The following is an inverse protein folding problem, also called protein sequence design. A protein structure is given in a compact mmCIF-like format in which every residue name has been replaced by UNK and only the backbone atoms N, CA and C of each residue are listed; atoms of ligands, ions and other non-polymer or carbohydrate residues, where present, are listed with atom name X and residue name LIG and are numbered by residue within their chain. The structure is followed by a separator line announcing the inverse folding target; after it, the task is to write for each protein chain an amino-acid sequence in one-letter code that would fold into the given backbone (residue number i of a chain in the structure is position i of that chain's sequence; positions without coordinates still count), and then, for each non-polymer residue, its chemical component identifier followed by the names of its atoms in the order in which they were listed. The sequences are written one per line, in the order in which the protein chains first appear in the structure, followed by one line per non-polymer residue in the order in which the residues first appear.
data_IF_191117241770
#
_entry.id   IF_191117241770
#
_cell.length_a   1.000
_cell.length_b   1.000
_cell.length_c   1.000
_cell.angle_alpha   90.00
_cell.angle_beta   90.00
_cell.angle_gamma   90.00
#
_symmetry.space_group_name_H-M   'P 1'
#
loop_
_entity.id
_entity.type
_entity.pdbx_description
1 polymer ?
#
# COMPACT_ATOMS: atom_id res chain seq x y z
N UNK A 1 -6.64 19.99 9.44
CA UNK A 1 -6.62 19.97 7.87
C UNK A 1 -7.69 18.33 7.40
N UNK A 2 -8.15 18.73 6.98
CA UNK A 2 -9.85 17.46 6.75
C UNK A 2 -9.38 17.10 5.33
N UNK A 3 -9.06 15.13 4.99
CA UNK A 3 -8.79 14.90 3.96
C UNK A 3 -10.29 15.29 3.17
N UNK A 4 -10.28 15.36 1.82
CA UNK A 4 -11.07 15.28 1.65
C UNK A 4 -11.74 13.97 0.69
N UNK A 5 -12.58 13.99 -0.02
CA UNK A 5 -13.03 12.75 -0.52
C UNK A 5 -12.42 12.75 -2.12
N UNK A 6 -11.72 14.00 -2.76
CA UNK A 6 -10.46 14.09 -4.08
C UNK A 6 -9.49 13.46 -3.39
N UNK A 7 -8.92 14.46 -2.50
CA UNK A 7 -7.82 13.21 -1.81
C UNK A 7 -7.31 12.61 -1.49
N UNK A 8 -8.14 11.69 -0.98
CA UNK A 8 -8.25 10.04 -0.72
C UNK A 8 -8.63 9.58 -1.98
N UNK A 9 -9.55 9.63 -2.92
CA UNK A 9 -9.29 8.85 -4.24
C UNK A 9 -7.77 9.17 -5.04
N UNK A 10 -7.67 9.94 -4.79
CA UNK A 10 -6.44 10.64 -5.35
C UNK A 10 -5.18 9.59 -4.70
N UNK A 11 -4.89 9.22 -3.46
CA UNK A 11 -4.08 8.60 -2.27
C UNK A 11 -4.24 7.21 -2.72
N UNK A 12 -5.93 7.19 -2.88
CA UNK A 12 -6.38 5.02 -2.87
C UNK A 12 -5.66 5.10 -4.63
N UNK A 13 -5.70 5.67 -5.73
CA UNK A 13 -5.13 5.41 -6.90
C UNK A 13 -3.73 5.08 -6.81
N UNK A 14 -3.05 6.14 -6.73
CA UNK A 14 -1.32 6.00 -6.26
C UNK A 14 -1.07 4.80 -5.00
N UNK A 15 -1.83 4.51 -4.19
CA UNK A 15 -1.75 3.17 -3.25
C UNK A 15 -1.61 2.16 -4.48
N UNK A 16 -2.58 1.87 -5.25
CA UNK A 16 -2.99 0.64 -6.26
C UNK A 16 -2.09 0.73 -7.42
N UNK A 17 -1.80 1.68 -8.09
CA UNK A 17 -0.69 2.16 -8.89
C UNK A 17 0.68 1.12 -8.43
N UNK A 18 1.00 1.47 -6.74
CA UNK A 18 2.44 0.80 -6.00
C UNK A 18 1.93 -0.69 -6.45
N UNK A 19 0.87 -0.88 -5.58
CA UNK A 19 0.48 -2.42 -5.44
C UNK A 19 0.70 -2.99 -6.43
N UNK A 20 0.76 -2.62 -8.13
CA UNK A 20 0.79 -3.71 -9.22
C UNK A 20 1.95 -3.39 -9.66
N UNK A 21 3.26 -1.91 -9.47
CA UNK A 21 4.36 -2.24 -9.62
C UNK A 21 5.19 -3.37 -8.77
N UNK A 22 4.53 -3.55 -7.57
CA UNK A 22 5.17 -4.78 -6.84
C UNK A 22 4.99 -5.93 -7.13
N UNK A 23 3.54 -6.03 -7.24
CA UNK A 23 3.08 -7.44 -7.49
C UNK A 23 1.78 -7.61 -9.13
N UNK A 24 1.92 -7.21 -9.64
CA UNK A 24 0.82 -7.16 -11.13
C UNK A 24 0.35 -8.25 -11.17
N UNK A 25 1.39 -9.13 -11.55
CA UNK A 25 1.36 -10.91 -12.14
C UNK A 25 0.52 -11.40 -11.31
N UNK A 26 0.76 -11.23 -9.93
CA UNK A 26 -0.47 -11.97 -8.70
C UNK A 26 -1.66 -11.27 -9.00
N UNK A 27 -2.00 -9.85 -8.48
CA UNK A 27 -3.21 -9.50 -8.71
C UNK A 27 -4.29 -9.53 -9.77
N UNK A 28 -2.91 -9.58 -11.35
CA UNK A 28 -4.10 -9.47 -12.59
C UNK A 28 -4.31 -10.84 -12.74
N UNK A 29 -3.51 -11.88 -12.49
CA UNK A 29 -3.92 -13.72 -12.67
C UNK A 29 -4.88 -13.98 -11.88
N UNK A 30 -5.09 -13.25 -10.44
CA UNK A 30 -5.84 -13.66 -9.65
C UNK A 30 -7.39 -12.58 -9.31
N UNK A 31 -7.50 -11.71 -10.22
CA UNK A 31 -8.39 -10.66 -10.62
C UNK A 31 -8.58 -10.02 -8.95
N UNK A 32 -7.88 -9.86 -7.98
CA UNK A 32 -8.23 -9.35 -6.62
C UNK A 32 -8.68 -8.10 -6.88
N UNK A 33 -9.45 -7.76 -6.10
CA UNK A 33 -10.33 -6.23 -5.48
C UNK A 33 -9.36 -5.82 -4.74
N UNK A 34 -8.63 -4.67 -5.11
CA UNK A 34 -7.71 -3.80 -4.37
C UNK A 34 -8.41 -3.31 -3.40
N UNK A 35 -7.94 -3.00 -2.44
CA UNK A 35 -8.31 -2.13 -0.87
C UNK A 35 -8.72 -0.84 -1.32
N UNK A 36 -10.25 -0.59 -1.21
CA UNK A 36 -10.83 0.72 -0.86
C UNK A 36 -9.84 1.42 0.20
N UNK A 37 -9.36 2.71 0.23
CA UNK A 37 -9.48 3.58 1.92
C UNK A 37 -10.40 4.26 2.16
N UNK A 38 -10.50 3.68 3.47
CA UNK A 38 -11.03 4.82 4.48
C UNK A 38 -10.23 5.63 5.52
N UNK A 39 -10.96 7.12 5.43
CA UNK A 39 -9.75 7.91 6.52
C UNK A 39 -9.92 7.41 7.91
N UNK A 40 -8.67 6.59 8.54
CA UNK A 40 -9.16 6.56 9.88
C UNK A 40 -7.96 7.59 10.57
N UNK A 41 -8.79 7.82 11.83
CA UNK A 41 -7.99 8.73 12.87
C UNK A 41 -6.91 8.14 13.93
N UNK A 42 -7.28 7.08 14.05
CA UNK A 42 -7.03 5.99 14.93
C UNK A 42 -5.44 5.58 14.74
N UNK A 43 -4.46 5.79 13.56
CA UNK A 43 -3.26 4.95 13.24
C UNK A 43 -3.80 3.62 12.95
N UNK A 44 -4.78 3.37 12.94
CA UNK A 44 -5.02 1.63 12.77
C UNK A 44 -4.37 1.02 11.38
N UNK A 45 -3.54 -0.13 11.78
CA UNK A 45 -3.19 -0.75 10.64
C UNK A 45 -3.73 -1.93 9.91
N UNK A 46 -3.87 -2.01 8.62
CA UNK A 46 -4.59 -2.52 7.96
C UNK A 46 -3.80 -3.59 7.21
N UNK A 47 -4.04 -4.82 6.93
CA UNK A 47 -3.58 -6.09 6.07
C UNK A 47 -4.18 -5.77 4.82
N UNK A 48 -3.56 -5.98 3.65
CA UNK A 48 -3.98 -6.77 2.40
C UNK A 48 -3.25 -7.93 2.17
N UNK A 49 -3.64 -9.22 2.04
CA UNK A 49 -2.85 -10.17 1.62
C UNK A 49 -2.74 -9.99 -0.09
N UNK A 50 -1.06 -10.62 -0.57
CA UNK A 50 -1.49 -11.14 -2.13
C UNK A 50 -0.89 -12.16 -1.78
N UNK A 51 -2.07 -12.88 -2.26
CA UNK A 51 -1.91 -14.41 -3.01
C UNK A 51 -0.46 -14.88 -3.67
N UNK A 52 0.52 -16.06 -3.15
CA UNK A 52 1.65 -16.24 -3.68
C UNK A 52 3.25 -15.45 -3.14
N UNK A 53 2.61 -14.09 -2.55
CA UNK A 53 3.50 -13.60 -2.03
C UNK A 53 4.24 -14.30 -0.43
N UNK A 54 3.55 -15.12 0.51
CA UNK A 54 3.27 -15.38 1.73
C UNK A 54 3.19 -14.23 2.42
N UNK A 55 2.82 -12.78 2.08
CA UNK A 55 2.98 -11.53 2.91
C UNK A 55 1.94 -10.72 1.61
N UNK A 56 1.98 -9.46 1.55
CA UNK A 56 1.47 -8.46 0.85
C UNK A 56 1.60 -6.76 1.49
N UNK A 57 0.02 -6.28 1.73
CA UNK A 57 0.68 -4.63 1.99
C UNK A 57 0.13 -4.97 3.59
N UNK A 58 0.45 -4.01 4.59
CA UNK A 58 0.38 -3.44 5.60
C UNK A 58 0.51 -2.13 4.92
N UNK A 59 -1.07 -0.80 5.64
CA UNK A 59 -0.89 0.34 5.42
C UNK A 59 -1.70 0.69 6.95
N UNK A 60 -1.29 2.12 7.07
CA UNK A 60 -1.79 2.79 7.87
C UNK A 60 -1.91 4.13 7.70
N UNK A 61 -2.90 5.25 8.48
CA UNK A 61 -2.62 6.80 8.34
C UNK A 61 -1.85 7.49 9.11
N UNK A 62 -0.64 7.99 8.82
CA UNK A 62 0.21 8.96 9.84
C UNK A 62 -0.56 10.66 9.18
N UNK A 63 -1.46 11.47 10.25
CA UNK A 63 -2.22 12.29 9.69
C UNK A 63 -2.46 12.22 8.35
N UNK A 64 -1.73 12.65 7.26
CA UNK A 64 -2.81 13.24 5.98
C UNK A 64 -2.00 12.13 5.00
N UNK A 65 -1.08 11.50 5.31
CA UNK A 65 -0.17 10.26 4.69
C UNK A 65 -0.36 9.23 4.79
N UNK A 66 -0.54 8.36 4.04
CA UNK A 66 -1.13 6.57 3.50
C UNK A 66 0.65 6.33 4.29
N UNK A 67 1.03 5.69 4.86
CA UNK A 67 2.19 4.67 5.14
C UNK A 67 1.69 3.24 4.48
N UNK A 68 2.95 2.44 3.90
CA UNK A 68 2.76 1.38 3.48
C UNK A 68 4.24 0.50 3.36
N UNK A 69 3.47 -0.27 4.19
CA UNK A 69 4.70 -1.86 3.62
C UNK A 69 4.61 -2.96 3.14
N UNK A 70 5.48 -3.29 2.31
CA UNK A 70 5.01 -4.53 1.06
C UNK A 70 6.38 -5.32 0.97
N UNK A 71 6.22 -6.71 0.84
CA UNK A 71 6.93 -7.82 1.38
C UNK A 71 6.35 -8.99 0.73
N UNK A 72 7.75 -9.96 0.41
CA UNK A 72 7.48 -11.30 0.13
C UNK A 72 8.31 -12.05 0.89
N UNK A 73 7.31 -13.32 1.39
CA UNK A 73 8.13 -14.08 2.17
C UNK A 73 9.17 -15.26 1.22
N UNK A 74 8.60 -15.21 -0.01
CA UNK A 74 9.23 -15.76 -1.32
C UNK A 74 10.63 -15.48 -1.77
N UNK A 75 10.53 -13.95 -1.61
CA UNK A 75 11.72 -12.93 -1.96
C UNK A 75 12.72 -12.47 -0.70
N UNK A 76 13.63 -12.95 -0.16
CA UNK A 76 14.46 -12.42 0.74
C UNK A 76 14.78 -10.77 0.63
N UNK A 77 14.64 -9.93 1.44
CA UNK A 77 15.17 -8.66 1.56
C UNK A 77 14.22 -7.96 0.52
N UNK A 78 12.74 -8.18 -0.22
CA UNK A 78 11.87 -7.66 -0.65
C UNK A 78 11.28 -6.80 -0.18
N UNK A 79 11.41 -6.50 1.15
CA UNK A 79 10.41 -5.87 2.27
C UNK A 79 10.78 -3.93 1.48
N UNK A 80 9.83 -3.35 1.44
CA UNK A 80 9.72 -1.87 1.08
C UNK A 80 8.60 -1.48 2.33
N UNK A 81 8.92 0.07 2.34
CA UNK A 81 7.86 0.58 3.03
C UNK A 81 8.21 2.38 1.96
N UNK A 82 6.75 2.57 1.82
CA UNK A 82 6.47 3.93 1.11
C UNK A 82 5.73 4.91 2.05
N UNK A 83 6.12 6.36 1.76
CA UNK A 83 4.70 6.93 2.05
C UNK A 83 3.92 7.63 0.84
N UNK A 84 2.68 7.68 0.82
CA UNK A 84 1.76 7.72 -0.57
C UNK A 84 0.59 9.16 -0.10
N UNK A 85 0.74 10.16 -1.33
CA UNK A 85 0.22 11.41 -0.95
C UNK A 85 -0.46 11.72 -2.20
N UNK A 86 -1.18 12.66 -2.00
CA UNK A 86 -2.16 13.20 -3.77
C UNK A 86 -0.99 13.67 -4.35
N UNK A 87 0.34 13.33 -4.32
CA UNK A 87 1.62 14.17 -5.36
C UNK A 87 1.92 12.38 -5.74
N UNK A 88 1.54 11.16 -5.19
CA UNK A 88 2.43 10.15 -5.80
C UNK A 88 2.97 9.38 -4.42
N UNK A 89 3.52 8.24 -4.70
CA UNK A 89 4.73 7.47 -3.95
C UNK A 89 5.97 7.90 -3.59
N UNK A 90 6.52 7.91 -2.49
CA UNK A 90 8.22 8.11 -1.95
C UNK A 90 8.96 6.91 -1.37
N UNK A 91 9.82 5.89 -1.84
CA UNK A 91 10.43 4.89 -1.20
C UNK A 91 11.08 5.40 -0.13
N UNK A 92 11.25 5.33 1.44
CA UNK A 92 11.41 5.40 2.28
C UNK A 92 12.78 4.80 2.91
N UNK A 93 12.16 3.27 2.97
CA UNK A 93 13.36 2.29 3.76
C UNK A 93 13.13 0.83 2.57
N UNK A 94 14.18 0.10 1.93
CA UNK A 94 13.81 -1.04 1.52
C UNK A 94 15.30 -2.35 2.18
N UNK A 95 15.18 -3.39 1.81
CA UNK A 95 15.91 -4.40 2.19
C UNK A 95 15.40 -4.97 3.27
N UNK A 96 14.11 -5.17 3.81
CA UNK A 96 14.27 -6.18 4.46
C UNK A 96 13.01 -7.30 4.90
N UNK A 97 12.96 -8.18 5.13
CA UNK A 97 11.93 -9.38 5.65
C UNK A 97 13.41 -10.54 5.15
#
# INVERSE_FOLDING_TARGET
MNQTPESLQQIEHYFHELMRQRSRDLIDSQNLELPKLEFTVNQEQHWFPIPGMYGGFSYWWEQETLITESWSRVVGGSGQRHKITTQGFELLEEGFV
#
